data_IF_326363084973
#
_entry.id   IF_326363084973
#
_cell.length_a   1.000
_cell.length_b   1.000
_cell.length_c   1.000
_cell.angle_alpha   90.00
_cell.angle_beta   90.00
_cell.angle_gamma   90.00
#
_symmetry.space_group_name_H-M   'P 1'
#
loop_
_entity.id
_entity.type
_entity.pdbx_description
1 polymer ?
#
# COMPACT_ATOMS: atom_id res chain seq x y z
N UNK A 1 4.85 -33.83 10.35
CA UNK A 1 3.59 -33.33 9.96
C UNK A 1 3.53 -31.77 10.38
N UNK A 2 3.12 -31.36 8.83
CA UNK A 2 3.19 -30.32 8.78
C UNK A 2 2.18 -28.64 9.56
N UNK A 3 3.17 -27.62 10.14
CA UNK A 3 2.73 -27.02 10.56
C UNK A 3 2.50 -25.22 10.02
N UNK A 4 1.82 -25.85 9.08
CA UNK A 4 1.29 -24.23 8.43
C UNK A 4 1.53 -22.85 9.56
N UNK A 5 2.80 -22.32 9.29
CA UNK A 5 3.15 -20.89 9.90
C UNK A 5 2.57 -19.92 8.53
N UNK A 6 1.30 -19.52 8.76
CA UNK A 6 0.25 -18.64 8.05
C UNK A 6 0.80 -17.38 8.36
N UNK A 7 1.63 -17.03 9.65
CA UNK A 7 2.08 -15.54 9.40
C UNK A 7 2.23 -14.45 9.13
N UNK A 8 2.80 -14.38 7.94
CA UNK A 8 3.18 -13.42 6.91
C UNK A 8 2.10 -12.91 5.65
N UNK A 9 0.89 -12.79 6.01
CA UNK A 9 0.06 -12.33 5.27
C UNK A 9 0.11 -10.64 5.09
N UNK A 10 0.47 -10.27 4.24
CA UNK A 10 0.65 -8.83 3.48
C UNK A 10 0.94 -7.78 4.17
N UNK A 11 1.02 -7.67 5.35
CA UNK A 11 1.60 -5.95 5.95
C UNK A 11 2.66 -4.94 5.28
N UNK A 12 3.29 -6.30 4.33
CA UNK A 12 4.61 -4.95 4.01
C UNK A 12 4.42 -3.95 2.77
N UNK A 13 3.23 -4.11 2.26
CA UNK A 13 2.91 -3.86 0.78
C UNK A 13 1.41 -2.67 1.26
N UNK A 14 1.49 -1.97 2.71
CA UNK A 14 0.55 -0.66 2.65
C UNK A 14 1.15 0.66 1.98
N UNK A 15 0.14 1.42 1.33
CA UNK A 15 0.24 2.90 0.84
C UNK A 15 -0.88 3.72 1.44
N UNK A 16 -0.12 5.12 1.86
CA UNK A 16 -0.62 6.01 1.94
C UNK A 16 -1.04 6.99 1.13
N UNK A 17 -2.26 7.92 1.20
CA UNK A 17 -2.34 8.74 0.21
C UNK A 17 -2.19 10.09 0.02
N UNK A 18 -1.02 10.92 0.11
CA UNK A 18 -0.63 12.40 0.46
C UNK A 18 -1.81 13.09 0.31
N UNK A 19 -2.67 13.08 -0.58
CA UNK A 19 -3.99 13.71 -0.46
C UNK A 19 -5.04 13.33 0.39
N UNK A 20 -5.47 12.76 0.58
CA UNK A 20 -6.85 12.53 1.32
C UNK A 20 -5.99 11.76 2.96
N UNK A 21 -5.05 11.39 3.45
CA UNK A 21 -4.79 10.86 3.56
C UNK A 21 -4.80 9.07 4.20
N UNK A 22 -5.66 8.41 3.30
CA UNK A 22 -6.27 6.94 3.64
C UNK A 22 -4.72 6.54 3.63
N UNK A 23 -5.01 5.33 4.21
CA UNK A 23 -4.38 4.08 4.71
C UNK A 23 -5.06 2.89 4.09
N UNK A 24 -4.20 2.28 3.36
CA UNK A 24 -5.10 1.36 2.12
C UNK A 24 -4.05 -0.12 2.30
N UNK A 25 -4.30 -1.47 1.13
CA UNK A 25 -3.17 -2.16 1.16
C UNK A 25 -2.95 -2.27 -0.45
N UNK A 26 -2.00 -1.93 -1.13
CA UNK A 26 -1.11 -2.05 -2.41
C UNK A 26 -2.53 -2.59 -3.77
N UNK A 27 -2.79 -3.87 -2.91
CA UNK A 27 -4.50 -4.33 -3.67
C UNK A 27 -5.60 -4.17 -3.71
N UNK A 28 -5.60 -2.68 -3.04
CA UNK A 28 -6.69 -1.68 -3.12
C UNK A 28 -6.56 -1.10 -4.19
N UNK A 29 -4.99 -0.36 -3.92
CA UNK A 29 -4.79 0.56 -5.06
C UNK A 29 -4.39 0.37 -6.35
N UNK A 30 -3.71 -0.91 -6.41
CA UNK A 30 -3.44 -1.30 -8.10
C UNK A 30 -4.04 -2.97 -7.82
N UNK A 31 -4.75 -3.48 -9.10
CA UNK A 31 -4.81 -4.71 -9.38
C UNK A 31 -3.78 -5.39 -10.49
N UNK A 32 -3.38 -4.39 -10.87
CA UNK A 32 -2.32 -4.78 -12.22
C UNK A 32 -0.79 -4.63 -11.99
N UNK A 33 -0.36 -4.13 -11.12
CA UNK A 33 1.12 -4.06 -9.90
C UNK A 33 1.36 -2.84 -10.36
N UNK A 34 0.56 -1.93 -11.75
CA UNK A 34 1.45 -1.00 -12.40
C UNK A 34 0.78 0.94 -12.26
N UNK A 35 -0.34 0.71 -12.24
CA UNK A 35 -1.80 1.48 -11.93
C UNK A 35 -2.39 1.69 -10.49
N UNK A 36 -1.02 3.08 -10.23
CA UNK A 36 -1.82 2.87 -8.49
C UNK A 36 -3.34 4.40 -8.13
N UNK A 37 -4.44 4.06 -7.89
CA UNK A 37 -4.79 5.01 -7.29
C UNK A 37 -5.61 4.81 -6.27
N UNK A 38 -5.97 5.71 -5.96
CA UNK A 38 -6.33 5.84 -4.65
C UNK A 38 -7.84 5.48 -4.40
N UNK A 39 -8.48 4.54 -3.95
CA UNK A 39 -9.76 3.76 -3.67
C UNK A 39 -10.81 4.96 -3.50
N UNK A 40 -10.44 5.66 -2.51
CA UNK A 40 -11.80 6.98 -2.39
C UNK A 40 -12.35 7.72 -2.91
N UNK A 41 -13.62 7.86 -3.74
CA UNK A 41 -14.47 8.34 -4.28
C UNK A 41 -14.34 10.08 -4.09
N UNK A 42 -13.40 10.72 -2.92
CA UNK A 42 -13.38 12.00 -2.69
C UNK A 42 -12.02 12.12 -3.38
N UNK A 43 -11.08 11.71 -3.62
CA UNK A 43 -10.12 11.32 -3.69
C UNK A 43 -9.10 10.98 -5.19
N UNK A 44 -9.24 11.78 -6.63
CA UNK A 44 -8.53 11.62 -7.60
C UNK A 44 -6.97 11.34 -7.22
N UNK A 45 -6.24 10.20 -5.94
CA UNK A 45 -4.69 10.84 -5.88
C UNK A 45 -4.19 9.23 -6.78
N UNK A 46 -3.17 9.67 -8.12
CA UNK A 46 -2.77 8.54 -8.08
C UNK A 46 -1.38 8.77 -8.81
N UNK A 47 -0.81 7.47 -9.10
CA UNK A 47 0.74 7.44 -9.25
C UNK A 47 1.56 6.91 -7.58
N UNK A 48 2.36 6.30 -7.58
CA UNK A 48 3.23 5.43 -6.68
C UNK A 48 4.46 6.56 -6.16
N UNK A 49 4.41 7.55 -5.42
CA UNK A 49 5.87 8.70 -5.10
C UNK A 49 4.91 9.84 -5.65
N UNK A 50 4.26 10.07 -6.36
CA UNK A 50 3.19 11.40 -6.37
C UNK A 50 2.29 11.36 -5.39
N UNK A 51 0.95 10.83 -5.89
CA UNK A 51 -0.05 10.66 -4.55
C UNK A 51 -0.15 9.84 -4.15
N UNK A 52 0.76 8.58 -3.95
CA UNK A 52 0.97 7.76 -3.08
C UNK A 52 2.16 7.28 -2.36
N UNK A 53 2.29 6.71 -1.24
CA UNK A 53 3.48 6.61 -0.73
C UNK A 53 3.51 4.99 0.43
N UNK A 54 4.64 4.15 -0.30
CA UNK A 54 4.86 3.38 0.83
C UNK A 54 5.16 3.84 2.53
N UNK A 55 3.95 2.96 3.16
CA UNK A 55 4.21 2.97 4.91
C UNK A 55 5.63 2.40 5.00
N UNK A 56 6.11 1.25 4.96
CA UNK A 56 7.09 0.40 4.67
C UNK A 56 8.81 1.63 4.64
N UNK A 57 8.34 2.10 3.66
CA UNK A 57 9.50 3.00 3.25
C UNK A 57 10.58 3.89 4.16
N UNK A 58 10.13 3.49 5.18
CA UNK A 58 11.11 3.98 6.17
C UNK A 58 12.77 3.13 6.59
N UNK A 59 13.24 4.02 6.02
CA UNK A 59 14.45 3.18 5.93
C UNK A 59 15.41 2.43 7.62
N UNK A 60 14.94 1.79 7.40
CA UNK A 60 15.32 0.57 9.46
C UNK A 60 16.99 1.61 9.19
N UNK A 61 17.06 2.72 9.71
CA UNK A 61 18.63 2.56 9.97
C UNK A 61 18.94 1.96 11.24
N UNK A 62 19.86 0.89 10.63
CA UNK A 62 20.65 -0.44 11.52
C UNK A 62 21.64 0.37 12.06
#
# INVERSE_FOLDING_TARGET
MTGANLQQRSVRDMLVCRKCGAEFPEARATRDGWHYRCPEDDCDASGLGEGLRRKDDVPVLG
#
